data_IF_478178186922
#
_entry.id   IF_478178186922
#
_cell.length_a   1.000
_cell.length_b   1.000
_cell.length_c   1.000
_cell.angle_alpha   90.00
_cell.angle_beta   90.00
_cell.angle_gamma   90.00
#
_symmetry.space_group_name_H-M   'P 1'
#
loop_
_entity.id
_entity.type
_entity.pdbx_description
1 polymer ?
#
# COMPACT_ATOMS: atom_id res chain seq x y z
N UNK A 1 10.93 -2.04 3.96
CA UNK A 1 11.08 -2.38 5.49
C UNK A 1 11.16 -0.45 6.15
N UNK A 2 12.36 0.14 5.77
CA UNK A 2 12.81 1.26 5.85
C UNK A 2 11.95 2.55 5.59
N UNK A 3 11.18 2.40 4.65
CA UNK A 3 10.58 3.35 3.73
C UNK A 3 8.76 3.75 4.56
N UNK A 4 8.80 2.44 5.68
CA UNK A 4 7.49 2.71 6.48
C UNK A 4 7.32 3.01 7.60
N UNK A 5 8.51 3.34 8.24
CA UNK A 5 9.23 3.85 9.35
C UNK A 5 8.36 5.52 9.59
N UNK A 6 9.17 6.51 8.57
CA UNK A 6 8.49 7.69 8.66
C UNK A 6 6.99 7.97 8.90
N UNK A 7 6.35 7.11 7.82
CA UNK A 7 4.87 7.33 7.52
C UNK A 7 4.13 6.63 8.81
N UNK A 8 4.72 5.45 9.13
CA UNK A 8 3.57 4.84 10.56
C UNK A 8 3.77 5.93 11.97
N UNK A 9 4.87 6.51 12.07
CA UNK A 9 5.87 7.45 12.86
C UNK A 9 5.11 9.00 13.25
N UNK A 10 4.76 9.43 11.57
CA UNK A 10 3.92 10.80 11.49
C UNK A 10 2.66 10.76 11.96
N UNK A 11 1.63 9.21 11.47
CA UNK A 11 0.26 9.21 11.63
C UNK A 11 0.04 8.98 13.01
N UNK A 12 1.05 7.91 14.03
CA UNK A 12 1.09 8.07 15.58
C UNK A 12 1.17 9.34 16.18
N UNK A 13 1.74 10.16 15.66
CA UNK A 13 2.17 11.31 16.02
C UNK A 13 1.32 12.83 16.06
N UNK A 14 0.79 12.35 14.52
CA UNK A 14 -0.55 13.70 14.41
C UNK A 14 -1.70 13.08 14.94
N UNK A 15 -1.90 11.89 15.28
CA UNK A 15 -3.05 11.61 16.24
C UNK A 15 -3.47 12.08 17.64
N UNK A 16 -3.07 12.22 19.07
CA UNK A 16 -2.93 12.72 19.59
C UNK A 16 -3.12 13.84 19.51
N UNK A 17 -2.34 15.05 18.60
CA UNK A 17 -2.65 16.71 18.78
C UNK A 17 -4.14 16.91 17.96
N UNK A 18 -4.67 15.74 17.11
CA UNK A 18 -6.12 16.29 16.83
C UNK A 18 -7.16 15.63 17.97
N UNK A 19 -7.04 14.72 18.41
CA UNK A 19 -7.41 14.32 19.86
C UNK A 19 -7.38 15.09 20.91
N UNK A 20 -6.30 16.43 21.29
CA UNK A 20 -6.82 17.23 22.15
C UNK A 20 -7.30 18.19 21.34
N UNK A 21 -7.52 18.96 20.18
CA UNK A 21 -8.00 19.63 19.70
C UNK A 21 -9.06 19.57 19.68
N UNK A 22 -9.60 18.26 19.51
CA UNK A 22 -10.76 17.97 19.26
C UNK A 22 -11.37 17.71 20.94
N UNK A 23 -11.64 17.47 21.41
CA UNK A 23 -11.46 17.06 23.03
C UNK A 23 -12.41 18.64 23.17
N UNK A 24 -11.05 19.73 22.73
CA UNK A 24 -10.86 21.54 22.82
C UNK A 24 -12.71 22.02 22.42
N UNK A 25 -12.68 21.11 20.76
CA UNK A 25 -13.84 21.79 20.30
C UNK A 25 -15.21 20.84 20.56
N UNK A 26 -15.05 20.13 21.14
CA UNK A 26 -16.50 19.16 21.73
C UNK A 26 -16.95 19.53 23.18
N UNK A 27 -16.06 19.89 23.99
CA UNK A 27 -16.05 20.42 25.25
C UNK A 27 -16.74 22.10 25.22
N UNK A 28 -16.43 23.31 23.67
CA UNK A 28 -17.10 24.07 24.03
C UNK A 28 -18.31 23.82 23.09
N UNK A 29 -18.95 22.73 22.61
CA UNK A 29 -20.03 23.06 22.05
C UNK A 29 -21.43 22.40 23.01
N UNK A 30 -20.54 21.74 23.87
CA UNK A 30 -21.23 21.61 25.49
C UNK A 30 -21.82 22.00 26.23
N UNK A 31 -21.37 23.48 26.45
CA UNK A 31 -21.65 24.53 27.13
C UNK A 31 -22.61 25.25 26.55
N UNK A 32 -23.72 25.81 27.31
CA UNK A 32 -24.70 26.53 27.29
C UNK A 32 -25.02 27.56 26.85
N UNK A 33 -25.66 28.02 26.08
CA UNK A 33 -25.57 29.28 24.99
C UNK A 33 -25.28 30.39 25.44
N UNK A 34 -25.87 30.51 26.89
CA UNK A 34 -25.64 31.96 27.88
C UNK A 34 -24.09 32.27 27.80
N UNK A 35 -23.17 31.10 28.01
CA UNK A 35 -21.86 31.52 28.10
C UNK A 35 -21.34 31.99 27.10
N UNK A 36 -20.12 33.04 26.80
CA UNK A 36 -19.44 33.47 26.21
C UNK A 36 -18.40 33.00 25.19
N UNK A 37 -18.44 32.03 25.92
CA UNK A 37 -17.32 30.68 25.11
C UNK A 37 -18.26 29.21 24.34
N UNK A 38 -19.30 29.49 24.54
CA UNK A 38 -20.39 28.30 23.70
C UNK A 38 -20.31 28.77 22.28
N UNK A 39 -19.97 27.68 21.72
CA UNK A 39 -20.26 27.61 20.08
C UNK A 39 -20.39 25.91 19.91
N UNK A 40 -22.26 26.99 19.29
CA UNK A 40 -22.83 25.73 18.36
C UNK A 40 -22.87 26.03 17.24
N UNK A 41 -22.67 24.41 16.50
CA UNK A 41 -22.59 24.38 15.15
C UNK A 41 -23.88 23.97 15.02
N UNK A 42 -24.41 24.48 13.40
CA UNK A 42 -25.55 24.16 12.86
C UNK A 42 -25.67 23.23 11.96
N UNK A 43 -25.15 21.94 12.87
CA UNK A 43 -25.39 21.08 11.66
C UNK A 43 -24.89 19.48 12.17
N UNK A 44 -25.23 18.73 11.70
CA UNK A 44 -25.46 17.29 12.27
C UNK A 44 -24.43 16.96 13.15
N UNK A 45 -24.75 16.41 14.22
CA UNK A 45 -23.54 16.12 15.40
C UNK A 45 -23.10 14.50 14.89
N UNK A 46 -22.37 14.25 13.89
CA UNK A 46 -21.67 13.08 13.29
C UNK A 46 -20.02 13.20 13.65
N UNK A 47 -19.61 14.05 14.35
CA UNK A 47 -18.11 14.27 14.74
C UNK A 47 -18.40 14.22 16.35
N UNK A 48 -17.64 13.04 16.85
CA UNK A 48 -17.61 12.99 18.29
C UNK A 48 -15.70 12.42 18.48
N UNK A 49 -15.45 13.25 19.34
CA UNK A 49 -13.82 13.24 19.98
C UNK A 49 -13.29 12.88 21.14
N UNK A 50 -15.22 12.12 21.68
CA UNK A 50 -14.54 11.48 23.28
C UNK A 50 -13.66 10.59 23.36
N UNK A 51 -13.89 9.79 22.44
CA UNK A 51 -12.67 7.86 22.53
C UNK A 51 -11.69 8.22 21.27
N UNK A 52 -10.79 7.91 21.56
CA UNK A 52 -9.40 7.46 20.46
C UNK A 52 -9.86 6.70 19.33
N UNK A 53 -10.95 5.45 19.40
CA UNK A 53 -11.28 5.08 18.39
C UNK A 53 -12.44 6.14 17.45
N UNK A 54 -13.38 6.82 18.22
CA UNK A 54 -14.52 7.58 17.46
C UNK A 54 -13.70 8.79 16.35
N UNK A 55 -12.44 9.61 17.74
CA UNK A 55 -11.68 10.75 16.76
C UNK A 55 -10.84 9.96 15.81
N UNK A 56 -10.39 8.44 15.88
CA UNK A 56 -9.76 7.91 13.99
C UNK A 56 -10.79 7.56 12.97
N UNK A 57 -11.93 7.73 13.24
CA UNK A 57 -13.64 7.34 12.46
C UNK A 57 -13.59 8.67 11.79
N UNK A 58 -13.58 9.77 12.90
CA UNK A 58 -14.45 11.52 12.17
C UNK A 58 -12.68 11.61 11.05
N UNK A 59 -11.55 11.64 11.89
CA UNK A 59 -10.37 12.05 11.33
C UNK A 59 -10.43 11.15 9.76
N UNK A 60 -10.45 9.90 9.92
CA UNK A 60 -10.46 9.23 8.58
C UNK A 60 -11.61 9.40 7.57
N UNK A 61 -13.04 9.90 7.72
CA UNK A 61 -13.97 10.33 7.10
C UNK A 61 -13.66 11.49 6.66
N UNK A 62 -12.80 12.87 7.18
CA UNK A 62 -12.64 13.74 7.20
C UNK A 62 -11.65 13.67 5.82
N UNK A 63 -10.59 13.02 5.94
CA UNK A 63 -9.87 12.73 4.58
C UNK A 63 -10.02 11.93 3.10
N UNK A 64 -11.55 11.38 3.24
CA UNK A 64 -12.08 11.16 2.07
C UNK A 64 -13.15 12.72 1.70
N UNK A 65 -13.09 13.74 2.46
CA UNK A 65 -13.91 14.68 2.11
C UNK A 65 -15.19 15.28 3.01
N UNK A 66 -15.40 14.76 3.70
CA UNK A 66 -16.67 14.80 5.03
C UNK A 66 -16.27 15.69 5.80
N UNK A 67 -16.17 16.76 5.75
CA UNK A 67 -15.46 17.96 6.66
C UNK A 67 -15.83 18.64 6.41
N UNK A 68 -16.57 19.30 7.97
CA UNK A 68 -17.24 20.69 8.15
C UNK A 68 -16.13 21.93 8.85
N UNK A 69 -16.26 22.75 7.84
CA UNK A 69 -15.25 24.21 8.09
C UNK A 69 -15.48 25.21 9.52
N UNK A 70 -17.28 24.68 9.88
CA UNK A 70 -17.93 25.63 10.80
C UNK A 70 -17.36 24.81 11.87
N UNK A 71 -16.92 24.15 12.02
CA UNK A 71 -16.90 23.01 13.40
C UNK A 71 -15.23 23.89 13.47
N UNK A 72 -14.15 23.93 13.34
CA UNK A 72 -13.03 23.95 13.37
C UNK A 72 -13.27 25.45 13.74
N UNK A 73 -14.29 26.22 13.68
CA UNK A 73 -14.27 28.26 13.67
C UNK A 73 -14.60 28.27 15.68
N UNK A 74 -14.85 26.84 16.40
CA UNK A 74 -14.82 26.68 17.65
C UNK A 74 -13.92 26.82 18.32
N UNK A 75 -12.81 26.24 17.72
CA UNK A 75 -11.66 25.94 18.38
C UNK A 75 -10.53 27.26 19.07
N UNK A 76 -10.23 27.04 20.24
CA UNK A 76 -9.60 28.29 20.98
C UNK A 76 -8.70 29.11 20.10
N UNK A 77 -7.79 28.43 19.13
CA UNK A 77 -6.54 28.60 18.16
C UNK A 77 -7.08 28.65 16.16
N UNK A 78 -8.41 29.00 16.52
CA UNK A 78 -8.76 28.88 15.10
C UNK A 78 -8.20 28.85 13.51
N UNK A 79 -7.08 30.35 13.67
CA UNK A 79 -6.07 29.87 12.93
C UNK A 79 -5.41 28.84 12.90
N UNK A 80 -4.55 28.58 13.81
CA UNK A 80 -3.89 27.35 14.13
C UNK A 80 -4.49 26.09 13.45
N UNK A 81 -5.93 25.55 13.97
CA UNK A 81 -6.93 24.42 13.70
C UNK A 81 -6.76 24.46 12.18
N UNK A 82 -6.94 25.48 11.57
CA UNK A 82 -7.58 25.38 10.15
C UNK A 82 -6.16 25.45 9.42
N UNK A 83 -5.39 25.92 9.84
CA UNK A 83 -3.89 25.41 8.85
C UNK A 83 -2.86 24.23 9.01
N UNK A 84 -3.63 23.38 10.64
CA UNK A 84 -3.12 21.96 10.80
C UNK A 84 -3.85 21.39 10.22
N UNK A 85 -5.16 21.52 10.01
CA UNK A 85 -5.74 20.70 9.25
C UNK A 85 -5.67 20.31 7.48
N UNK A 86 -5.58 22.03 7.03
CA UNK A 86 -5.06 21.73 5.87
C UNK A 86 -3.86 21.22 5.35
N UNK A 87 -2.71 21.08 6.18
CA UNK A 87 -1.28 20.28 6.35
C UNK A 87 -1.75 18.86 5.98
N UNK A 88 -2.77 18.74 7.22
CA UNK A 88 -2.77 17.19 7.28
C UNK A 88 -3.25 16.86 6.00
N UNK A 89 -4.67 17.31 5.48
CA UNK A 89 -5.28 17.26 4.34
C UNK A 89 -4.30 16.78 2.96
N UNK A 90 -2.86 17.44 2.91
CA UNK A 90 -2.21 17.41 1.68
C UNK A 90 -0.97 16.13 2.56
N UNK A 91 -0.69 15.99 3.84
CA UNK A 91 1.01 14.88 4.36
C UNK A 91 -0.07 13.32 4.16
N UNK A 92 -1.64 13.63 4.51
CA UNK A 92 -2.11 12.37 4.57
C UNK A 92 -2.24 11.23 3.57
N UNK A 93 -2.40 11.72 2.47
CA UNK A 93 -2.64 11.14 1.01
C UNK A 93 -1.23 10.73 0.39
N UNK A 94 -0.44 12.16 0.45
CA UNK A 94 0.85 11.37 -0.33
C UNK A 94 1.49 10.73 1.03
N UNK A 95 1.18 10.48 2.15
CA UNK A 95 2.35 9.48 3.04
C UNK A 95 1.28 7.93 2.48
N UNK A 96 -0.35 7.73 2.51
CA UNK A 96 -0.53 6.42 1.43
C UNK A 96 -0.06 6.10 0.48
N UNK A 97 -0.19 7.08 -0.62
CA UNK A 97 0.74 6.38 -1.73
C UNK A 97 1.78 6.34 -1.54
N UNK A 98 2.38 6.85 -0.90
CA UNK A 98 4.34 6.16 -0.54
C UNK A 98 4.46 4.95 0.28
N UNK A 99 3.15 4.12 0.96
CA UNK A 99 2.83 2.84 1.16
C UNK A 99 2.69 2.11 0.32
N UNK A 100 1.26 2.49 -0.25
CA UNK A 100 1.13 1.93 -1.71
C UNK A 100 2.17 1.17 -2.62
N UNK A 101 2.91 2.30 -3.35
CA UNK A 101 4.02 1.90 -4.11
C UNK A 101 4.67 0.93 -3.48
N UNK A 102 4.75 1.41 -2.34
CA UNK A 102 6.38 1.19 -1.75
C UNK A 102 6.06 -1.05 -1.56
N UNK A 103 4.75 -1.14 -1.29
CA UNK A 103 4.38 -2.54 -1.17
C UNK A 103 3.76 -3.08 -2.79
N UNK A 104 3.45 -2.00 -3.92
CA UNK A 104 3.14 -2.63 -4.98
C UNK A 104 4.52 -2.91 -5.77
N UNK A 105 5.91 -2.13 -5.53
CA UNK A 105 7.03 -2.02 -5.79
C UNK A 105 7.83 -3.29 -5.64
N UNK A 106 7.69 -3.64 -4.48
CA UNK A 106 8.20 -5.07 -3.79
C UNK A 106 7.44 -6.31 -4.49
N UNK A 107 6.18 -6.21 -4.53
CA UNK A 107 5.14 -7.08 -5.28
C UNK A 107 5.29 -7.26 -6.49
N UNK A 108 5.47 -5.93 -7.44
CA UNK A 108 5.95 -5.89 -8.83
C UNK A 108 7.37 -6.81 -9.69
N UNK A 109 8.59 -6.34 -8.75
CA UNK A 109 9.53 -7.40 -8.73
C UNK A 109 9.57 -9.07 -8.30
N UNK A 110 8.72 -9.34 -7.68
CA UNK A 110 8.60 -10.95 -6.80
C UNK A 110 7.50 -11.52 -8.33
N UNK A 111 6.53 -10.62 -8.32
CA UNK A 111 5.54 -10.98 -9.06
C UNK A 111 5.67 -11.21 -10.78
N UNK A 112 7.08 -10.23 -11.19
CA UNK A 112 7.80 -10.55 -12.17
C UNK A 112 8.62 -11.61 -12.38
N UNK A 113 9.20 -12.02 -11.44
CA UNK A 113 10.50 -13.11 -11.40
C UNK A 113 9.55 -14.51 -11.20
N UNK A 114 8.16 -14.44 -10.78
CA UNK A 114 7.61 -15.19 -10.60
C UNK A 114 6.65 -15.59 -12.17
N UNK A 115 6.21 -14.70 -12.74
CA UNK A 115 5.93 -14.64 -13.83
C UNK A 115 6.51 -15.13 -15.05
N UNK A 116 8.14 -14.94 -15.20
CA UNK A 116 8.87 -15.09 -15.67
C UNK A 116 9.29 -16.92 -15.38
N UNK A 117 9.54 -17.24 -14.23
CA UNK A 117 9.26 -19.00 -13.77
C UNK A 117 7.92 -19.68 -14.59
N UNK A 118 6.99 -19.03 -14.31
CA UNK A 118 5.38 -19.82 -14.78
C UNK A 118 5.77 -20.00 -16.32
N UNK A 119 5.94 -18.67 -16.89
CA UNK A 119 6.26 -18.50 -18.05
C UNK A 119 7.28 -19.68 -19.20
N UNK A 120 8.43 -19.61 -18.19
CA UNK A 120 9.15 -20.80 -18.92
C UNK A 120 8.39 -22.29 -18.67
N UNK A 121 7.65 -22.19 -17.32
CA UNK A 121 7.23 -23.99 -17.18
C UNK A 121 5.34 -24.13 -18.25
N UNK A 122 5.11 -23.10 -18.75
CA UNK A 122 3.87 -23.28 -19.69
C UNK A 122 4.89 -23.11 -20.86
N UNK A 123 5.49 -22.78 -21.08
CA UNK A 123 6.54 -22.82 -22.63
C UNK A 123 7.33 -24.31 -22.89
N UNK A 124 7.83 -24.88 -21.74
CA UNK A 124 7.99 -26.18 -21.60
C UNK A 124 6.60 -27.50 -21.99
N UNK A 125 5.63 -26.78 -21.44
CA UNK A 125 4.78 -27.91 -21.28
C UNK A 125 4.15 -28.29 -23.31
N UNK A 126 4.47 -26.99 -23.27
CA UNK A 126 3.65 -26.47 -24.58
C UNK A 126 4.26 -27.38 -25.58
N UNK A 127 6.03 -27.41 -25.52
CA UNK A 127 6.48 -27.91 -25.89
C UNK A 127 6.83 -29.15 -26.24
N UNK A 128 6.60 -29.78 -24.77
CA UNK A 128 6.42 -31.23 -25.14
C UNK A 128 5.47 -31.97 -25.18
N UNK A 129 3.83 -31.26 -25.43
CA UNK A 129 2.97 -31.31 -26.07
C UNK A 129 3.14 -31.08 -27.27
N UNK A 130 3.79 -30.76 -28.11
CA UNK A 130 4.09 -30.57 -29.67
C UNK A 130 4.71 -31.75 -29.44
N UNK A 131 6.20 -32.16 -29.06
CA UNK A 131 6.99 -33.20 -29.07
C UNK A 131 6.20 -34.40 -29.23
N UNK A 132 5.42 -34.81 -28.81
CA UNK A 132 4.44 -35.81 -28.30
C UNK A 132 3.26 -36.03 -29.87
N UNK A 133 2.79 -34.72 -30.07
CA UNK A 133 2.21 -34.73 -31.38
C UNK A 133 2.82 -35.38 -32.55
N UNK A 134 4.63 -34.90 -32.69
CA UNK A 134 4.71 -35.32 -33.76
C UNK A 134 5.91 -36.97 -33.60
N UNK A 135 5.40 -37.73 -35.34
CA UNK A 135 5.51 -38.98 -34.96
C UNK A 135 7.11 -39.57 -34.56
N UNK A 136 7.67 -39.98 -33.62
CA UNK A 136 8.85 -40.26 -33.15
C UNK A 136 10.14 -40.13 -34.30
N UNK A 137 9.99 -40.91 -35.56
CA UNK A 137 10.79 -41.16 -36.22
C UNK A 137 11.35 -39.87 -36.94
N UNK A 138 10.15 -38.52 -36.93
CA UNK A 138 10.87 -37.35 -37.42
C UNK A 138 11.44 -36.46 -36.40
N UNK A 139 11.64 -36.83 -35.16
CA UNK A 139 11.75 -35.97 -34.41
C UNK A 139 13.54 -36.59 -33.75
N UNK A 140 13.57 -37.97 -34.08
CA UNK A 140 14.99 -38.60 -33.87
C UNK A 140 15.81 -37.81 -34.99
N UNK A 141 14.98 -38.02 -36.12
CA UNK A 141 16.26 -37.78 -37.14
C UNK A 141 16.80 -35.86 -36.98
N UNK A 142 15.50 -35.13 -36.51
CA UNK A 142 15.57 -33.59 -36.38
C UNK A 142 16.83 -33.54 -35.25
N UNK A 143 16.57 -34.01 -34.37
CA UNK A 143 17.03 -34.79 -32.94
C UNK A 143 18.98 -34.37 -33.67
N UNK A 144 18.86 -35.53 -34.25
CA UNK A 144 20.59 -35.83 -35.44
C UNK A 144 21.25 -35.09 -35.93
N UNK A 145 20.36 -34.19 -36.13
CA UNK A 145 20.43 -33.37 -37.39
C UNK A 145 21.21 -31.72 -36.79
N UNK A 146 20.23 -31.45 -35.56
CA UNK A 146 20.96 -30.16 -34.86
C UNK A 146 21.51 -30.55 -33.66
N UNK A 147 22.39 -32.42 -33.51
CA UNK A 147 22.96 -32.60 -32.43
C UNK A 147 24.58 -31.61 -32.91
N UNK A 148 24.96 -30.89 -32.13
CA UNK A 148 26.61 -30.78 -32.45
C UNK A 148 27.25 -31.70 -31.99
N UNK A 149 28.45 -32.01 -32.99
CA UNK A 149 28.91 -33.10 -32.25
C UNK A 149 30.47 -32.45 -31.30
N UNK A 150 30.28 -32.70 -30.21
CA UNK A 150 31.29 -32.24 -28.96
C UNK A 150 32.60 -32.96 -29.46
N UNK A 151 33.07 -32.58 -30.87
CA UNK A 151 34.51 -32.83 -30.89
C UNK A 151 35.63 -31.96 -30.58
N UNK A 152 36.97 -32.10 -29.78
CA UNK A 152 37.46 -31.09 -28.78
C UNK A 152 37.20 -30.01 -28.17
N UNK A 153 36.92 -31.06 -27.04
CA UNK A 153 37.66 -30.36 -25.76
C UNK A 153 37.88 -31.17 -24.37
N UNK A 154 38.90 -31.69 -24.35
CA UNK A 154 39.33 -32.39 -23.47
C UNK A 154 39.56 -32.08 -22.23
N UNK A 155 39.04 -32.62 -21.02
CA UNK A 155 39.35 -32.38 -19.25
C UNK A 155 37.87 -31.83 -19.12
N UNK A 156 36.88 -32.72 -19.00
CA UNK A 156 36.13 -33.05 -17.85
C UNK A 156 35.71 -31.76 -16.77
N UNK A 157 34.57 -31.41 -17.57
CA UNK A 157 33.33 -30.55 -16.41
C UNK A 157 32.30 -31.36 -16.42
N UNK A 158 32.62 -32.17 -15.24
CA UNK A 158 31.33 -33.00 -14.62
C UNK A 158 30.19 -32.10 -14.11
N UNK A 159 29.68 -31.65 -15.40
CA UNK A 159 27.79 -31.29 -14.88
C UNK A 159 26.56 -32.02 -14.09
N UNK A 160 27.32 -32.30 -12.86
CA UNK A 160 25.89 -33.22 -12.24
C UNK A 160 25.10 -32.23 -11.84
N UNK A 161 23.61 -32.86 -13.14
CA UNK A 161 22.44 -31.85 -12.36
C UNK A 161 21.76 -32.83 -11.45
N UNK A 162 22.21 -32.28 -10.38
CA UNK A 162 21.28 -32.50 -8.75
C UNK A 162 19.73 -32.52 -9.08
N UNK A 163 19.19 -33.39 -9.39
CA UNK A 163 17.72 -33.20 -9.48
C UNK A 163 17.58 -32.96 -7.83
N UNK A 164 16.84 -32.14 -6.97
CA UNK A 164 16.47 -32.14 -5.86
C UNK A 164 15.12 -32.37 -5.86
N UNK A 165 15.06 -33.67 -4.74
CA UNK A 165 13.98 -34.61 -4.63
C UNK A 165 13.16 -33.56 -3.69
#
# INVERSE_FOLDING_TARGET
MLKLVPSFTFIILIFPVFYFVGKDMDAKQKLEDTNPHACRISGYTIYTYNTFPETFITLFRASMGGYDYEEFSCANYQALTKTLFVLYMFVMPIMMINILIAMMGNTYTTVIAQAEKAWRQQYAQIVMVLERSVGKERLAASQLEYSIRLDQVSWRRRITVSWGR
#
